data_IF_740709430300
#
_entry.id   IF_740709430300
#
_cell.length_a   1.000
_cell.length_b   1.000
_cell.length_c   1.000
_cell.angle_alpha   90.00
_cell.angle_beta   90.00
_cell.angle_gamma   90.00
#
_symmetry.space_group_name_H-M   'P 1'
#
loop_
_entity.id
_entity.type
_entity.pdbx_description
1 polymer ?
#
# COMPACT_ATOMS: atom_id res chain seq x y z
N UNK A 1 -18.95 0.71 -9.31
CA UNK A 1 -18.26 1.99 -8.67
C UNK A 1 -16.89 2.16 -8.63
N UNK A 2 -16.22 3.37 -8.01
CA UNK A 2 -14.70 3.48 -7.77
C UNK A 2 -14.66 2.95 -6.44
N UNK A 3 -13.06 2.37 -6.46
CA UNK A 3 -12.67 2.01 -5.18
C UNK A 3 -11.31 2.93 -4.83
N UNK A 4 -11.36 2.77 -4.02
CA UNK A 4 -9.73 2.99 -3.13
C UNK A 4 -9.23 1.87 -2.87
N UNK A 5 -8.06 2.35 -3.32
CA UNK A 5 -7.03 0.75 -3.10
C UNK A 5 -5.78 1.41 -1.99
N UNK A 6 -5.49 0.29 -0.89
CA UNK A 6 -4.59 0.82 -0.02
C UNK A 6 -3.28 -0.20 -0.78
N UNK A 7 -2.03 0.56 -0.63
CA UNK A 7 -1.26 -0.19 -1.36
C UNK A 7 -0.55 -0.77 0.03
N UNK A 8 -0.13 -1.87 0.43
CA UNK A 8 0.94 -2.05 1.73
C UNK A 8 2.50 -1.94 1.65
N UNK A 9 2.50 -1.05 2.58
CA UNK A 9 4.10 -1.00 2.63
C UNK A 9 4.34 -1.80 3.70
N UNK A 10 5.73 -2.39 3.64
CA UNK A 10 6.45 -3.64 4.88
C UNK A 10 7.82 -2.99 4.75
N UNK A 11 8.40 -3.54 5.71
CA UNK A 11 9.53 -3.33 6.02
C UNK A 11 10.54 -4.01 4.86
N UNK A 12 11.59 -3.31 4.34
CA UNK A 12 12.57 -3.98 3.89
C UNK A 12 13.28 -5.38 4.46
N UNK A 13 12.87 -6.47 3.31
CA UNK A 13 13.74 -7.60 3.74
C UNK A 13 15.23 -7.95 2.99
N UNK A 14 15.90 -8.83 3.31
CA UNK A 14 17.63 -9.12 2.62
C UNK A 14 17.40 -8.87 1.58
N UNK A 15 16.74 -9.92 0.75
CA UNK A 15 16.31 -9.89 -0.90
C UNK A 15 16.02 -8.50 -1.11
N UNK A 16 15.44 -7.90 -0.60
CA UNK A 16 15.09 -6.08 -1.32
C UNK A 16 16.17 -5.56 -2.04
N UNK A 17 17.62 -5.47 -1.72
CA UNK A 17 18.82 -5.00 -1.51
C UNK A 17 18.95 -5.19 -3.15
N UNK A 18 18.82 -6.38 -3.53
CA UNK A 18 19.18 -6.83 -5.03
C UNK A 18 18.06 -6.42 -5.89
N UNK A 19 17.08 -6.41 -5.96
CA UNK A 19 15.85 -6.58 -6.15
C UNK A 19 15.62 -5.06 -7.02
N UNK A 20 15.01 -5.12 -8.19
CA UNK A 20 15.15 -3.89 -8.97
C UNK A 20 13.56 -3.65 -8.79
N UNK A 21 13.25 -2.50 -9.35
CA UNK A 21 11.56 -2.12 -9.13
C UNK A 21 11.20 -2.93 -10.36
N UNK A 22 9.82 -3.49 -10.03
CA UNK A 22 8.75 -4.22 -11.22
C UNK A 22 7.77 -3.64 -11.52
N UNK A 23 6.67 -4.16 -12.30
CA UNK A 23 5.22 -3.45 -12.38
C UNK A 23 4.23 -3.37 -11.09
N UNK A 24 5.12 -4.87 -10.03
CA UNK A 24 3.96 -5.04 -8.85
C UNK A 24 4.80 -4.69 -7.87
N UNK A 25 6.03 -3.93 -7.90
CA UNK A 25 6.99 -3.89 -7.06
C UNK A 25 7.97 -2.30 -6.98
N UNK A 26 7.90 -1.39 -6.06
CA UNK A 26 8.95 -0.56 -5.73
C UNK A 26 9.18 -0.30 -4.57
N UNK A 27 10.66 0.31 -4.36
CA UNK A 27 11.58 0.96 -2.89
C UNK A 27 11.63 1.42 -2.82
N UNK A 28 11.39 2.36 -1.88
CA UNK A 28 11.56 3.34 -1.22
C UNK A 28 12.70 3.85 -0.26
N UNK A 29 13.20 4.46 -1.18
CA UNK A 29 15.11 4.97 -1.02
C UNK A 29 15.34 6.02 -0.90
N UNK A 30 15.83 6.65 0.11
CA UNK A 30 15.90 7.74 0.83
C UNK A 30 17.53 8.03 1.10
N UNK A 31 18.47 9.21 0.28
CA UNK A 31 20.07 9.09 0.48
C UNK A 31 20.58 8.04 0.78
N UNK A 32 20.38 7.09 -0.70
CA UNK A 32 21.04 5.38 -0.59
C UNK A 32 20.22 4.91 0.53
N UNK A 33 19.44 5.07 1.21
CA UNK A 33 19.18 4.25 2.27
C UNK A 33 17.66 3.10 2.13
N UNK A 34 17.58 2.03 2.04
CA UNK A 34 16.58 1.28 2.19
C UNK A 34 15.33 1.29 3.10
N UNK A 35 14.22 2.09 3.29
CA UNK A 35 13.73 2.09 3.89
C UNK A 35 12.43 1.44 4.46
N UNK A 36 11.81 1.20 3.13
CA UNK A 36 10.68 0.31 2.80
C UNK A 36 10.40 -0.15 1.48
N UNK A 37 9.28 -0.80 1.26
CA UNK A 37 9.33 -1.53 -0.13
C UNK A 37 7.30 -1.01 -0.19
N UNK A 38 6.99 -1.08 -1.24
CA UNK A 38 5.89 -0.80 -1.68
C UNK A 38 4.97 -2.07 -2.39
N UNK A 39 4.22 -3.05 -2.12
CA UNK A 39 3.55 -4.20 -2.56
C UNK A 39 2.81 -3.86 -3.16
N UNK A 40 2.77 -3.58 -4.49
CA UNK A 40 1.44 -3.43 -5.54
C UNK A 40 0.48 -4.50 -5.44
N UNK A 41 1.10 -5.38 -5.47
CA UNK A 41 0.38 -6.67 -5.79
C UNK A 41 -0.56 -7.06 -5.21
N UNK A 42 -0.40 -6.87 -3.76
CA UNK A 42 -1.16 -7.17 -2.26
C UNK A 42 -2.02 -5.74 -2.38
N UNK A 43 -2.08 -4.83 -3.03
CA UNK A 43 -3.36 -3.85 -3.12
C UNK A 43 -4.49 -4.25 -2.87
N UNK A 44 -5.45 -3.14 -1.70
CA UNK A 44 -6.54 -4.05 -1.47
C UNK A 44 -7.93 -2.88 -1.48
N UNK A 45 -8.79 -2.88 -2.29
CA UNK A 45 -9.93 -2.15 -1.59
C UNK A 45 -10.24 -1.90 -0.58
N UNK A 46 -10.46 -0.07 -0.01
CA UNK A 46 -11.08 -0.09 1.35
C UNK A 46 -12.20 1.10 1.23
N UNK A 47 -13.07 0.51 2.13
CA UNK A 47 -13.55 2.15 2.73
C UNK A 47 -13.19 2.82 3.74
N UNK A 48 -12.92 4.17 3.88
CA UNK A 48 -12.16 5.45 4.41
C UNK A 48 -12.64 5.08 5.39
N UNK A 49 -13.82 4.55 6.32
CA UNK A 49 -13.76 4.46 7.55
C UNK A 49 -13.20 3.10 8.32
N UNK A 50 -12.55 2.67 7.15
CA UNK A 50 -11.85 1.18 7.85
C UNK A 50 -10.57 1.97 8.22
N UNK A 51 -10.21 3.14 7.37
CA UNK A 51 -8.73 3.68 7.88
C UNK A 51 -8.88 4.06 9.09
N UNK A 52 -7.28 3.60 9.76
CA UNK A 52 -7.36 4.48 11.53
C UNK A 52 -5.50 5.53 11.04
N UNK A 53 -5.60 6.72 11.07
CA UNK A 53 -4.18 7.41 11.06
C UNK A 53 -3.02 6.86 12.00
N UNK A 54 -2.00 6.35 11.42
CA UNK A 54 -1.11 6.37 12.64
C UNK A 54 -0.66 8.10 12.99
N UNK A 55 -0.66 7.93 13.92
CA UNK A 55 0.08 9.69 15.28
C UNK A 55 1.57 9.35 14.91
N UNK A 56 1.96 10.18 14.04
CA UNK A 56 3.90 10.22 13.73
C UNK A 56 4.27 11.43 14.70
N UNK A 57 3.25 12.30 15.82
CA UNK A 57 3.90 12.75 16.94
C UNK A 57 4.65 12.24 17.80
N UNK A 58 5.91 12.97 17.88
CA UNK A 58 6.46 12.48 18.72
C UNK A 58 6.77 12.88 20.08
N UNK A 59 6.60 12.14 21.17
CA UNK A 59 6.10 12.61 22.77
C UNK A 59 7.49 12.67 23.96
N UNK A 60 8.08 13.75 24.29
CA UNK A 60 9.00 13.12 25.34
C UNK A 60 8.65 11.67 26.05
N UNK A 61 7.89 11.05 26.20
CA UNK A 61 7.30 9.92 26.58
C UNK A 61 7.74 8.77 26.22
N UNK A 62 8.28 8.77 24.43
CA UNK A 62 8.40 8.04 23.82
C UNK A 62 9.85 7.41 23.76
N UNK A 63 9.52 6.42 24.08
CA UNK A 63 11.00 5.34 23.81
C UNK A 63 11.57 5.26 22.58
N UNK A 64 12.59 4.82 22.55
CA UNK A 64 13.71 5.42 21.58
C UNK A 64 13.26 3.73 20.52
N UNK A 65 12.96 3.51 20.63
CA UNK A 65 12.43 2.38 19.49
C UNK A 65 11.02 2.99 19.09
N UNK A 66 10.17 3.48 19.52
CA UNK A 66 8.63 4.49 18.97
C UNK A 66 9.17 5.67 18.21
N UNK A 67 9.78 6.12 18.90
CA UNK A 67 10.65 7.68 18.32
C UNK A 67 11.09 7.12 16.39
N UNK A 68 11.79 6.32 16.48
CA UNK A 68 12.85 5.64 15.39
C UNK A 68 11.60 5.10 14.47
N UNK A 69 10.49 4.76 15.03
CA UNK A 69 9.27 3.94 13.96
C UNK A 69 8.74 4.94 13.29
N UNK A 70 8.37 6.62 14.33
CA UNK A 70 7.70 7.96 14.28
C UNK A 70 8.43 8.37 12.78
N UNK A 71 9.72 8.12 13.33
CA UNK A 71 10.68 9.44 11.71
C UNK A 71 10.38 7.92 11.11
N UNK A 72 10.77 6.60 10.64
CA UNK A 72 10.66 6.46 10.06
C UNK A 72 8.91 6.33 8.67
N UNK A 73 8.21 6.09 9.77
CA UNK A 73 6.94 6.87 8.99
C UNK A 73 6.79 8.41 8.76
N UNK A 74 7.53 8.83 9.10
CA UNK A 74 7.50 10.45 8.12
C UNK A 74 8.05 10.56 7.23
N UNK A 75 9.38 9.83 6.86
CA UNK A 75 10.06 10.06 5.71
C UNK A 75 9.66 9.07 4.43
N UNK A 76 8.65 7.80 4.94
CA UNK A 76 7.92 6.96 3.98
C UNK A 76 7.17 7.77 3.18
N UNK A 77 6.41 8.30 4.32
CA UNK A 77 4.60 9.41 3.82
C UNK A 77 5.81 10.47 3.39
N UNK A 78 6.59 10.95 3.51
CA UNK A 78 6.93 12.26 2.56
C UNK A 78 7.38 11.97 1.36
N UNK A 79 8.15 10.40 1.35
CA UNK A 79 8.46 9.79 -0.25
C UNK A 79 7.32 9.57 -1.38
N UNK A 80 5.92 8.69 -0.50
CA UNK A 80 5.29 8.53 -0.85
C UNK A 80 4.55 9.77 -1.63
N UNK A 81 4.21 11.28 -0.58
CA UNK A 81 3.49 12.20 -1.07
C UNK A 81 5.00 12.77 -2.27
N UNK A 82 5.75 12.47 -2.44
CA UNK A 82 6.55 13.51 -3.32
C UNK A 82 6.53 12.08 -4.80
N UNK A 83 6.32 11.43 -4.76
CA UNK A 83 6.36 10.01 -5.75
C UNK A 83 4.42 9.56 -6.07
N UNK A 84 3.67 10.61 -5.49
CA UNK A 84 2.14 10.11 -5.57
C UNK A 84 1.78 9.80 -6.72
N UNK A 85 2.57 10.69 -8.10
CA UNK A 85 1.66 10.28 -9.39
C UNK A 85 2.18 8.78 -9.85
N UNK A 86 3.31 8.79 -9.70
CA UNK A 86 4.20 7.63 -10.00
C UNK A 86 3.43 6.25 -9.64
N UNK A 87 3.32 6.42 -8.06
CA UNK A 87 2.50 5.26 -7.42
C UNK A 87 1.61 5.07 -7.99
N UNK A 88 0.80 6.43 -8.16
CA UNK A 88 -0.88 6.28 -8.69
C UNK A 88 -1.06 5.29 -9.84
N UNK A 89 -0.36 5.82 -10.37
CA UNK A 89 0.30 5.39 -12.53
C UNK A 89 0.15 4.10 -12.16
N UNK A 90 1.26 3.98 -11.20
CA UNK A 90 2.28 2.25 -11.41
C UNK A 90 0.69 1.06 -10.68
N UNK A 91 -0.09 1.53 -9.33
CA UNK A 91 -1.00 1.02 -9.32
C UNK A 91 -1.95 0.80 -10.34
N UNK A 92 -2.31 1.89 -11.22
CA UNK A 92 -3.47 1.51 -12.41
C UNK A 92 -2.92 0.92 -13.61
N UNK A 93 -1.97 1.10 -14.05
CA UNK A 93 -1.18 -0.07 -14.51
C UNK A 93 -1.79 -1.68 -14.73
N UNK A 94 -1.16 -1.86 -13.11
CA UNK A 94 -1.30 -3.05 -12.43
C UNK A 94 -2.63 -3.83 -12.70
N UNK A 95 -3.08 -3.02 -12.39
CA UNK A 95 -4.76 -3.26 -11.69
C UNK A 95 -5.75 -3.47 -13.09
N UNK A 96 -5.04 -2.14 -14.38
CA UNK A 96 -5.28 -2.49 -15.83
C UNK A 96 -4.83 -3.86 -16.81
N UNK A 97 -3.46 -4.18 -16.15
CA UNK A 97 -2.95 -5.55 -16.65
C UNK A 97 -3.69 -6.61 -16.12
N UNK A 98 -4.07 -7.03 -14.70
CA UNK A 98 -4.62 -7.91 -14.12
C UNK A 98 -5.75 -8.01 -14.64
N UNK A 99 -6.80 -7.17 -14.95
CA UNK A 99 -8.41 -7.13 -15.44
C UNK A 99 -7.80 -8.16 -17.05
N UNK A 100 -7.08 -7.15 -17.11
CA UNK A 100 -7.21 -8.04 -19.27
C UNK A 100 -7.15 -9.25 -19.25
N UNK A 101 -6.91 -9.86 -18.11
CA UNK A 101 -6.84 -11.34 -18.40
C UNK A 101 -5.52 -11.74 -19.26
N UNK A 102 -4.82 -11.03 -19.97
CA UNK A 102 -2.98 -11.17 -20.45
C UNK A 102 -2.13 -11.60 -19.59
N UNK A 103 -1.18 -12.89 -19.84
CA UNK A 103 -0.65 -13.05 -18.85
C UNK A 103 0.66 -12.15 -19.24
N UNK A 104 1.47 -11.71 -17.66
CA UNK A 104 2.31 -11.13 -17.42
C UNK A 104 3.12 -11.57 -16.05
N UNK A 105 4.54 -10.97 -16.32
CA UNK A 105 5.50 -11.54 -14.99
C UNK A 105 4.77 -11.01 -13.57
N UNK A 106 4.28 -11.68 -12.62
CA UNK A 106 4.03 -11.46 -11.28
C UNK A 106 2.34 -11.57 -11.32
N UNK A 107 1.69 -11.78 -11.62
CA UNK A 107 0.31 -11.88 -12.24
C UNK A 107 -0.44 -13.22 -11.51
N UNK A 108 0.74 -13.88 -10.88
CA UNK A 108 0.11 -14.69 -9.46
C UNK A 108 0.46 -14.78 -8.68
N UNK A 109 1.31 -13.52 -8.52
CA UNK A 109 1.50 -12.90 -6.85
C UNK A 109 0.18 -11.72 -6.60
N UNK A 110 -0.15 -11.55 -7.54
CA UNK A 110 -1.47 -10.39 -7.63
C UNK A 110 -2.64 -10.95 -6.48
N UNK A 111 -3.27 -10.57 -5.66
CA UNK A 111 -4.57 -10.95 -5.01
C UNK A 111 -5.80 -10.42 -6.38
N UNK A 112 -6.74 -11.24 -5.70
CA UNK A 112 -8.16 -11.00 -7.26
C UNK A 112 -8.64 -10.11 -6.67
N UNK A 113 -8.17 -9.05 -7.04
CA UNK A 113 -8.72 -7.60 -6.96
C UNK A 113 -10.40 -7.78 -7.37
N UNK A 114 -10.73 -8.10 -8.62
CA UNK A 114 -12.41 -8.00 -8.25
C UNK A 114 -13.37 -8.67 -7.44
N UNK A 115 -12.67 -10.20 -6.86
CA UNK A 115 -12.97 -10.71 -5.86
C UNK A 115 -13.06 -10.04 -4.44
N UNK A 116 -11.71 -9.41 -4.39
CA UNK A 116 -11.94 -8.35 -3.56
C UNK A 116 -12.67 -7.02 -3.05
N UNK A 117 -13.32 -6.70 -4.55
CA UNK A 117 -14.21 -5.51 -4.77
C UNK A 117 -15.69 -5.97 -3.97
N UNK A 118 -16.11 -7.29 -4.54
CA UNK A 118 -17.03 -8.02 -3.83
C UNK A 118 -17.33 -8.09 -2.48
N UNK A 119 -15.91 -8.32 -2.09
CA UNK A 119 -16.26 -8.44 -0.49
C UNK A 119 -16.37 -7.45 0.07
N UNK A 120 -15.83 -6.18 -0.56
CA UNK A 120 -15.80 -4.56 0.14
C UNK A 120 -17.35 -4.47 0.16
N UNK A 121 -18.04 -4.63 -0.95
CA UNK A 121 -19.16 -4.21 -1.22
C UNK A 121 -20.14 -5.08 -0.26
N UNK A 122 -19.77 -6.31 0.16
CA UNK A 122 -21.11 -7.31 1.03
C UNK A 122 -20.62 -6.53 2.44
N UNK A 123 -19.33 -6.27 2.61
CA UNK A 123 -18.82 -5.34 3.85
C UNK A 123 -19.92 -4.13 3.82
N UNK A 124 -19.93 -3.36 3.31
CA UNK A 124 -20.38 -2.25 3.42
C UNK A 124 -22.34 -2.22 3.41
N UNK A 125 -23.07 -3.18 2.55
CA UNK A 125 -24.31 -3.23 2.76
C UNK A 125 -24.11 -3.74 4.32
N UNK A 126 -23.52 -4.63 4.79
CA UNK A 126 -23.86 -5.42 6.32
C UNK A 126 -23.62 -3.97 7.35
N UNK A 127 -23.06 -3.60 6.99
CA UNK A 127 -22.70 -1.68 7.82
C UNK A 127 -23.73 -1.22 7.55
N UNK A 128 -24.34 -0.75 6.39
CA UNK A 128 -25.67 -0.23 6.02
C UNK A 128 -26.96 -0.67 6.93
N UNK A 129 -27.02 -1.99 6.85
CA UNK A 129 -28.12 -2.67 7.69
C UNK A 129 -28.08 -2.59 9.19
N UNK A 130 -26.61 -2.66 9.68
CA UNK A 130 -26.25 -2.66 10.77
C UNK A 130 -27.12 -1.10 11.73
N UNK A 131 -27.03 -0.08 10.81
CA UNK A 131 -27.18 1.25 11.28
C UNK A 131 -28.36 1.78 11.30
N UNK A 132 -29.40 0.64 10.50
CA UNK A 132 -30.77 0.90 10.89
C UNK A 132 -31.21 0.14 11.93
#
# INVERSE_FOLDING_TARGET
>A
GVYKYCIPLSSPKEKHKNMKNSMDFSKIEVNGKLLGVLNFNLMIPIEEEQLQLVDTTIFKRDRENIRYYKKLCTLELEWCQTNNEVICNKANVLYKKYLSNEPFAGRNRCLNFPKLEAECEKYNLKIKKGTN
#
